data_IF_120403325073
#
_entry.id   IF_120403325073
#
_cell.length_a   1.000
_cell.length_b   1.000
_cell.length_c   1.000
_cell.angle_alpha   90.00
_cell.angle_beta   90.00
_cell.angle_gamma   90.00
#
_symmetry.space_group_name_H-M   'P 1'
#
loop_
_entity.id
_entity.type
_entity.pdbx_description
1 polymer ?
#
# COMPACT_ATOMS: atom_id res chain seq x y z
N UNK A 1 -1.43 -16.03 -10.34
CA UNK A 1 -1.05 -15.81 -9.19
C UNK A 1 -1.02 -17.72 -8.51
N UNK A 2 0.17 -17.41 -8.28
CA UNK A 2 0.45 -18.93 -7.94
C UNK A 2 -0.51 -19.10 -6.86
N UNK A 3 -0.08 -18.74 -5.96
CA UNK A 3 -0.94 -19.40 -4.63
C UNK A 3 -2.50 -19.00 -4.41
N UNK A 4 -3.21 -18.09 -5.62
CA UNK A 4 -4.38 -17.95 -5.62
C UNK A 4 -4.85 -17.88 -7.42
N UNK A 5 -4.70 -18.81 -7.57
CA UNK A 5 -5.30 -19.48 -9.10
C UNK A 5 -6.08 -18.20 -9.55
N UNK A 6 -7.26 -18.12 -9.16
CA UNK A 6 -8.28 -17.30 -9.80
C UNK A 6 -8.43 -16.08 -9.53
N UNK A 7 -7.12 -15.35 -8.72
CA UNK A 7 -7.04 -13.88 -8.40
C UNK A 7 -6.47 -13.29 -9.95
N UNK A 8 -7.35 -12.17 -9.92
CA UNK A 8 -7.07 -11.40 -11.10
C UNK A 8 -5.99 -10.48 -10.69
N UNK A 9 -5.00 -9.53 -10.87
CA UNK A 9 -4.28 -9.06 -10.74
C UNK A 9 -3.92 -7.63 -11.31
N UNK A 10 -3.91 -6.55 -10.30
CA UNK A 10 -3.96 -5.35 -11.10
C UNK A 10 -2.40 -4.66 -10.37
N UNK A 11 -2.47 -3.25 -11.34
CA UNK A 11 -1.38 -2.62 -10.81
C UNK A 11 -1.22 -1.30 -10.77
N UNK A 12 -0.65 -0.80 -9.49
CA UNK A 12 -0.51 0.93 -9.48
C UNK A 12 1.03 0.91 -8.96
N UNK A 13 1.26 1.86 -10.35
CA UNK A 13 2.87 2.70 -10.45
C UNK A 13 2.83 3.76 -9.85
N UNK A 14 3.45 3.50 -8.70
CA UNK A 14 4.04 5.43 -7.65
C UNK A 14 5.35 5.07 -7.53
N UNK A 15 5.82 6.49 -7.30
CA UNK A 15 6.96 6.69 -6.63
C UNK A 15 6.95 7.73 -5.98
N UNK A 16 8.18 8.02 -4.63
CA UNK A 16 7.58 9.04 -3.82
C UNK A 16 8.44 10.29 -4.11
N UNK A 17 7.73 11.10 -3.80
CA UNK A 17 8.65 12.63 -4.40
C UNK A 17 10.07 12.44 -3.14
N UNK A 18 10.91 12.70 -3.54
CA UNK A 18 12.00 12.87 -2.24
C UNK A 18 11.95 13.99 -1.15
N UNK A 19 11.60 15.02 -1.98
CA UNK A 19 11.21 15.97 -1.15
C UNK A 19 9.83 16.46 -0.05
N UNK A 20 9.11 16.07 -0.62
CA UNK A 20 7.96 16.18 -0.02
C UNK A 20 7.19 14.85 0.78
N UNK A 21 7.81 13.83 0.53
CA UNK A 21 7.65 12.19 0.74
C UNK A 21 6.19 11.56 0.38
N UNK A 22 5.33 12.44 -0.59
CA UNK A 22 4.06 12.26 -1.62
C UNK A 22 4.39 11.19 -2.63
N UNK A 23 3.08 10.50 -2.98
CA UNK A 23 3.28 9.62 -4.08
C UNK A 23 2.79 10.50 -4.94
N UNK A 24 3.54 9.96 -5.69
CA UNK A 24 2.91 10.60 -7.63
C UNK A 24 2.77 9.30 -8.07
N UNK A 25 1.60 9.31 -9.01
CA UNK A 25 1.33 7.87 -9.85
C UNK A 25 1.88 8.52 -11.20
N UNK A 26 2.07 7.09 -11.75
CA UNK A 26 2.81 7.70 -13.61
C UNK A 26 1.57 6.00 -13.74
N UNK A 27 1.25 4.91 -13.36
CA UNK A 27 0.47 3.85 -13.86
C UNK A 27 -0.35 3.39 -12.94
N UNK A 28 -1.61 2.73 -13.55
CA UNK A 28 -2.27 2.53 -12.94
C UNK A 28 -3.25 1.36 -14.03
N UNK A 29 -3.76 0.32 -13.42
CA UNK A 29 -4.22 -0.81 -14.29
C UNK A 29 -5.16 -1.70 -13.38
N UNK A 30 -6.09 -2.08 -13.39
CA UNK A 30 -6.96 -2.85 -12.80
C UNK A 30 -8.27 -3.42 -13.86
N UNK A 31 -8.55 -4.75 -13.35
CA UNK A 31 -9.22 -6.01 -13.79
C UNK A 31 -10.59 -5.10 -14.22
N UNK A 32 -11.52 -5.36 -15.61
CA UNK A 32 -12.66 -5.16 -15.32
C UNK A 32 -13.61 -5.41 -14.35
N UNK A 33 -13.54 -6.80 -13.49
CA UNK A 33 -14.92 -7.14 -12.37
C UNK A 33 -14.18 -5.95 -10.74
N UNK A 34 -13.62 -5.25 -10.66
CA UNK A 34 -13.14 -5.07 -9.49
C UNK A 34 -14.64 -4.03 -8.83
N UNK A 35 -15.47 -4.18 -8.96
CA UNK A 35 -16.49 -3.84 -8.41
C UNK A 35 -17.14 -4.87 -7.66
N UNK A 36 -17.20 -5.60 -8.24
CA UNK A 36 -17.72 -7.28 -7.44
C UNK A 36 -16.71 -8.13 -6.76
N UNK A 37 -15.55 -7.74 -7.18
CA UNK A 37 -14.49 -8.78 -6.32
C UNK A 37 -14.13 -8.29 -4.71
N UNK A 38 -13.69 -9.12 -4.33
CA UNK A 38 -12.84 -8.70 -3.14
C UNK A 38 -11.41 -8.32 -3.43
N UNK A 39 -11.03 -6.69 -2.83
CA UNK A 39 -9.83 -6.13 -3.98
C UNK A 39 -9.03 -6.56 -2.29
N UNK A 40 -7.61 -7.18 -2.62
CA UNK A 40 -6.91 -6.82 -1.78
C UNK A 40 -5.31 -5.72 -2.11
N UNK A 41 -5.13 -4.76 -1.21
CA UNK A 41 -4.56 -3.85 -1.79
C UNK A 41 -3.09 -4.46 -0.82
N UNK A 42 -1.78 -4.84 -1.59
CA UNK A 42 -1.05 -5.36 -1.39
C UNK A 42 0.25 -3.99 -1.13
N UNK A 43 0.90 -3.39 -0.10
CA UNK A 43 2.01 -2.56 0.30
C UNK A 43 3.03 -3.48 1.22
N UNK A 44 4.14 -3.82 1.44
CA UNK A 44 4.98 -4.74 1.61
C UNK A 44 5.10 -3.59 3.49
N UNK A 45 5.38 -2.34 2.92
CA UNK A 45 5.59 -1.47 3.91
C UNK A 45 4.71 -0.24 4.02
N UNK A 46 4.14 -0.41 5.41
CA UNK A 46 3.13 0.73 5.32
C UNK A 46 3.87 1.79 6.32
N UNK A 47 4.98 2.67 6.16
CA UNK A 47 5.70 3.71 6.30
C UNK A 47 4.88 5.13 6.69
N UNK A 48 4.85 6.02 6.07
CA UNK A 48 4.06 7.19 5.84
C UNK A 48 2.69 6.93 5.81
N UNK A 49 2.15 6.09 4.86
CA UNK A 49 0.79 5.96 4.81
C UNK A 49 0.13 6.35 3.54
N UNK A 50 1.13 7.37 2.84
CA UNK A 50 0.52 8.00 1.59
C UNK A 50 0.38 7.41 0.29
N UNK A 51 1.01 6.44 -0.40
CA UNK A 51 1.28 5.62 -0.77
C UNK A 51 -0.52 4.71 -0.64
N UNK A 52 -0.29 4.35 0.42
CA UNK A 52 -1.26 2.80 0.39
C UNK A 52 -2.82 3.89 0.29
N UNK A 53 -2.93 5.13 0.95
CA UNK A 53 -4.04 5.96 0.86
C UNK A 53 -4.40 6.53 -0.64
N UNK A 54 -3.23 6.65 -1.34
CA UNK A 54 -3.41 7.00 -2.69
C UNK A 54 -3.61 5.78 -3.71
N UNK A 55 -3.45 4.75 -3.02
CA UNK A 55 -3.67 3.33 -3.84
C UNK A 55 -5.06 2.86 -3.69
N UNK A 56 -5.39 3.25 -2.29
CA UNK A 56 -6.70 3.01 -1.81
C UNK A 56 -7.76 3.71 -2.31
N UNK A 57 -7.57 4.77 -2.52
CA UNK A 57 -8.45 6.16 -3.76
C UNK A 57 -8.20 5.83 -4.67
N UNK A 58 -7.01 5.71 -5.33
CA UNK A 58 -7.50 4.64 -7.26
C UNK A 58 -7.93 3.33 -7.33
N UNK A 59 -8.08 2.87 -6.53
CA UNK A 59 -9.17 1.60 -6.49
C UNK A 59 -10.40 1.90 -6.37
N UNK A 60 -10.95 2.55 -5.29
CA UNK A 60 -12.42 3.50 -5.04
C UNK A 60 -12.84 3.69 -6.77
N UNK A 61 -12.31 4.98 -6.83
CA UNK A 61 -12.41 5.29 -8.16
C UNK A 61 -12.82 4.43 -9.34
N UNK A 62 -11.91 3.20 -9.21
CA UNK A 62 -12.44 2.29 -10.25
C UNK A 62 -13.62 1.58 -10.39
N UNK A 63 -14.20 1.85 -8.78
CA UNK A 63 -15.50 1.17 -8.40
C UNK A 63 -15.58 0.08 -7.68
N UNK A 64 -14.06 -0.27 -7.11
CA UNK A 64 -14.15 -1.22 -5.68
C UNK A 64 -14.97 -0.91 -4.34
N UNK A 65 -15.37 -2.13 -3.87
CA UNK A 65 -16.39 -1.44 -2.81
C UNK A 65 -16.21 -2.55 -1.78
N UNK A 66 -15.49 -3.40 -2.02
CA UNK A 66 -14.87 -4.70 -0.88
C UNK A 66 -13.57 -4.23 -0.96
N UNK A 67 -12.48 -3.73 0.20
CA UNK A 67 -11.32 -3.30 0.15
C UNK A 67 -11.01 -4.36 1.19
N UNK A 68 -9.25 -4.84 1.62
CA UNK A 68 -8.35 -4.50 2.41
C UNK A 68 -7.32 -4.41 2.01
N UNK A 69 -6.28 -3.51 3.22
CA UNK A 69 -5.04 -3.60 2.63
C UNK A 69 -4.14 -4.45 3.68
N UNK A 70 -3.15 -5.52 2.93
CA UNK A 70 -2.20 -5.88 3.49
C UNK A 70 -0.82 -5.74 3.31
N UNK A 71 -0.30 -5.46 4.54
CA UNK A 71 1.19 -5.29 4.53
C UNK A 71 2.08 -6.30 5.53
N UNK A 72 3.66 -6.39 5.17
CA UNK A 72 4.25 -7.34 5.65
C UNK A 72 4.85 -6.03 7.38
N UNK A 73 5.11 -4.60 7.09
CA UNK A 73 5.56 -3.68 8.39
C UNK A 73 4.73 -2.44 8.25
N UNK A 74 4.15 -2.29 9.22
CA UNK A 74 3.54 -1.27 9.64
C UNK A 74 4.02 0.12 10.55
N UNK A 75 3.95 1.11 10.38
CA UNK A 75 3.92 2.16 11.86
C UNK A 75 2.96 2.62 12.05
N UNK A 76 2.70 3.15 13.26
CA UNK A 76 1.90 4.00 13.80
C UNK A 76 1.30 5.36 13.06
N UNK A 77 2.28 6.03 12.54
CA UNK A 77 1.58 7.04 11.64
C UNK A 77 1.33 6.85 10.28
N UNK A 78 1.97 5.58 9.36
CA UNK A 78 1.33 5.16 8.27
C UNK A 78 -0.16 4.63 8.43
N UNK A 79 -0.23 3.66 9.55
CA UNK A 79 -1.77 3.07 9.64
C UNK A 79 -2.71 4.06 10.26
N UNK A 80 -1.94 5.27 10.78
CA UNK A 80 -3.34 6.60 11.44
C UNK A 80 -3.19 7.03 9.72
N UNK A 81 -2.68 7.50 8.88
CA UNK A 81 -3.06 8.22 7.64
C UNK A 81 -3.47 7.66 7.11
N UNK A 82 -3.72 6.36 6.83
CA UNK A 82 -4.40 5.35 5.74
C UNK A 82 -5.96 5.17 6.61
N UNK A 83 -6.31 4.98 7.66
CA UNK A 83 -7.27 5.00 9.06
C UNK A 83 -8.14 6.36 8.57
N UNK A 84 -7.23 7.35 8.83
CA UNK A 84 -7.95 8.71 8.48
C UNK A 84 -8.40 9.07 6.71
N UNK A 85 -7.56 8.69 5.82
CA UNK A 85 -8.16 8.60 4.60
C UNK A 85 -9.56 8.05 4.51
N UNK A 86 -9.56 6.89 4.53
CA UNK A 86 -10.05 5.38 4.60
C UNK A 86 -10.85 4.70 5.75
N UNK A 87 -11.53 4.90 6.89
CA UNK A 87 -11.46 4.41 8.04
C UNK A 87 -12.28 3.34 7.95
N UNK A 88 -12.99 2.40 6.73
CA UNK A 88 -13.51 1.40 6.58
C UNK A 88 -13.10 0.50 6.05
N UNK A 89 -11.51 0.97 5.89
CA UNK A 89 -10.80 -0.11 5.15
C UNK A 89 -9.61 -0.93 6.18
N UNK A 90 -10.32 -2.12 6.39
CA UNK A 90 -9.61 -2.82 7.42
C UNK A 90 -8.05 -3.02 7.08
N UNK A 91 -7.20 -3.15 8.24
CA UNK A 91 -5.25 -2.93 7.67
C UNK A 91 -5.52 -4.10 8.45
N UNK A 92 -4.79 -5.18 7.67
CA UNK A 92 -4.09 -6.39 8.22
C UNK A 92 -2.11 -6.22 7.69
N UNK A 93 -1.51 -6.45 8.92
CA UNK A 93 -0.02 -6.90 8.66
C UNK A 93 0.37 -7.70 10.15
N UNK A 94 1.86 -7.85 8.86
CA UNK A 94 2.38 -9.16 9.91
C UNK A 94 3.35 -8.30 11.56
N UNK A 95 3.75 -7.66 11.46
CA UNK A 95 4.35 -6.72 12.25
C UNK A 95 4.38 -5.34 12.36
N UNK A 96 4.18 -4.55 13.37
CA UNK A 96 4.17 -2.80 13.84
C UNK A 96 5.77 -2.49 14.25
N UNK A 97 6.18 -1.56 13.76
CA UNK A 97 7.28 -1.06 14.28
C UNK A 97 7.08 0.53 14.43
N UNK A 98 7.89 0.67 15.33
CA UNK A 98 7.44 1.91 16.55
C UNK A 98 7.80 3.26 15.81
N UNK A 99 8.71 3.51 14.75
CA UNK A 99 8.90 4.93 14.13
C UNK A 99 9.74 4.52 12.49
N UNK A 100 8.84 5.83 12.45
CA UNK A 100 9.73 6.44 10.81
C UNK A 100 11.14 7.09 11.27
N UNK A 101 12.36 6.77 10.50
CA UNK A 101 13.57 7.70 10.49
C UNK A 101 12.96 9.39 9.46
N UNK A 102 13.98 9.79 9.17
CA UNK A 102 13.96 11.15 8.81
C UNK A 102 13.76 10.67 6.88
N UNK A 103 14.17 9.70 6.39
CA UNK A 103 14.21 9.32 5.07
C UNK A 103 12.63 9.00 5.01
N UNK A 104 11.36 8.66 5.70
CA UNK A 104 10.75 8.08 5.69
C UNK A 104 10.43 6.61 5.73
N UNK A 105 11.49 6.12 6.11
CA UNK A 105 11.75 4.49 6.28
C UNK A 105 11.41 3.86 7.70
N UNK A 106 10.68 2.22 7.99
CA UNK A 106 9.96 2.38 8.89
C UNK A 106 11.49 1.61 10.00
N UNK A 107 11.37 2.09 11.12
CA UNK A 107 12.27 1.85 12.17
C UNK A 107 12.08 0.46 12.80
N UNK A 108 12.62 -0.47 13.45
CA UNK A 108 13.96 -0.65 13.05
C UNK A 108 13.66 -1.36 11.45
N UNK A 109 12.58 -1.78 10.96
CA UNK A 109 11.70 -2.27 9.34
C UNK A 109 12.95 -3.07 8.82
N UNK A 110 12.87 -2.60 7.14
CA UNK A 110 13.66 -3.43 6.66
C UNK A 110 14.56 -2.24 5.52
N UNK A 111 14.06 -0.67 5.54
CA UNK A 111 14.44 -0.38 4.97
C UNK A 111 13.99 0.04 3.35
N UNK A 112 14.83 -0.15 2.11
CA UNK A 112 13.75 -0.34 0.74
C UNK A 112 13.35 -1.71 0.87
N UNK A 113 12.24 -2.11 0.66
CA UNK A 113 11.58 -3.14 0.41
C UNK A 113 11.95 -3.54 -1.11
N UNK A 114 12.20 -2.81 -1.79
CA UNK A 114 12.38 -3.13 -3.62
C UNK A 114 13.70 -2.76 -3.62
N UNK A 115 15.11 -2.29 -3.01
CA UNK A 115 16.26 -2.40 -3.05
C UNK A 115 16.49 -3.51 -2.43
N UNK A 116 16.12 -4.22 -1.26
CA UNK A 116 16.67 -5.50 -0.76
C UNK A 116 16.34 -6.78 -1.52
N UNK A 117 14.81 -6.26 -2.38
CA UNK A 117 14.25 -7.63 -3.62
C UNK A 117 15.61 -7.52 -4.69
N UNK A 118 15.77 -6.60 -4.98
CA UNK A 118 17.10 -6.21 -6.30
C UNK A 118 18.07 -6.25 -6.47
N UNK A 119 18.40 -6.36 -4.67
CA UNK A 119 19.75 -6.28 -4.51
C UNK A 119 20.82 -4.69 -4.71
N UNK A 120 19.76 -3.56 -4.70
CA UNK A 120 20.03 -2.38 -4.90
C UNK A 120 20.45 -1.13 -4.17
#
# INVERSE_FOLDING_TARGET
MALIPEASTGHVGMYRDHETLRPIQYFSRFPPNIAEAQVLVLDPMLATGHSAAAALSLVKEAGAQRLQLIGVVACPPGIATVQKAHPEVPIITAAVDPELNGLGYIVPGLGDAGDRYFGT
#
